data_IF_456314182855
#
_entry.id   IF_456314182855
#
_cell.length_a   1.000
_cell.length_b   1.000
_cell.length_c   1.000
_cell.angle_alpha   90.00
_cell.angle_beta   90.00
_cell.angle_gamma   90.00
#
_symmetry.space_group_name_H-M   'P 1'
#
loop_
_entity.id
_entity.type
_entity.pdbx_description
1 polymer ?
#
# COMPACT_ATOMS: atom_id res chain seq x y z
N UNK A 1 10.96 23.09 -12.92
CA UNK A 1 9.67 24.30 -12.78
C UNK A 1 10.17 24.95 -11.45
N UNK A 2 9.79 24.69 -10.10
CA UNK A 2 9.95 24.68 -9.10
C UNK A 2 11.12 25.37 -8.63
N UNK A 3 12.63 24.90 -8.78
CA UNK A 3 13.98 25.26 -8.87
C UNK A 3 14.15 26.59 -9.56
N UNK A 4 13.24 27.12 -10.65
CA UNK A 4 13.13 28.26 -11.43
C UNK A 4 12.44 29.62 -10.66
N UNK A 5 11.27 29.27 -10.51
CA UNK A 5 10.41 29.92 -9.73
C UNK A 5 10.53 30.66 -8.21
N UNK A 6 11.23 29.97 -7.56
CA UNK A 6 11.45 29.95 -5.99
C UNK A 6 12.21 30.69 -5.66
N UNK A 7 12.76 31.24 -4.97
CA UNK A 7 14.11 32.28 -4.85
C UNK A 7 15.04 31.16 -4.02
N UNK A 8 16.42 31.62 -4.16
CA UNK A 8 17.00 31.22 -3.03
C UNK A 8 16.88 31.29 -1.41
N UNK A 9 17.24 30.16 -0.74
CA UNK A 9 16.43 30.48 0.98
C UNK A 9 14.81 30.31 0.50
N UNK A 10 13.99 30.15 0.35
CA UNK A 10 12.78 30.26 -0.43
C UNK A 10 12.33 28.63 0.14
N UNK A 11 10.64 28.47 0.45
CA UNK A 11 10.06 27.42 1.14
C UNK A 11 8.86 26.35 -0.24
N UNK A 12 9.05 25.38 -0.15
CA UNK A 12 8.44 24.40 -0.62
C UNK A 12 7.12 23.59 0.33
N UNK A 13 5.64 23.79 0.21
CA UNK A 13 5.37 23.42 1.45
C UNK A 13 4.38 22.04 0.56
N UNK A 14 4.51 21.32 1.39
CA UNK A 14 3.25 19.72 0.12
C UNK A 14 2.79 18.93 1.62
N UNK A 15 1.28 18.18 1.51
CA UNK A 15 1.57 17.25 2.45
C UNK A 15 2.23 15.65 1.90
N UNK A 16 3.31 15.10 2.69
CA UNK A 16 4.39 14.25 2.34
C UNK A 16 3.33 12.84 2.20
N UNK A 17 2.32 12.94 2.41
CA UNK A 17 1.62 11.53 2.76
C UNK A 17 0.84 10.82 1.30
N UNK A 18 0.96 12.49 0.57
CA UNK A 18 0.26 12.53 -1.05
C UNK A 18 1.69 12.28 -2.00
N UNK A 19 2.79 12.50 -1.50
CA UNK A 19 3.94 12.18 -2.41
C UNK A 19 4.89 11.09 -2.34
N UNK A 20 5.84 10.16 -3.29
CA UNK A 20 6.14 9.12 -2.80
C UNK A 20 7.55 9.73 -2.49
N UNK A 21 8.28 8.84 -1.41
CA UNK A 21 9.50 8.51 -1.47
C UNK A 21 10.58 9.03 -2.23
N UNK A 22 10.65 8.56 -3.39
CA UNK A 22 11.37 8.80 -4.55
C UNK A 22 11.44 10.33 -5.25
N UNK A 23 9.95 10.61 -5.28
CA UNK A 23 9.69 12.24 -5.68
C UNK A 23 10.19 12.94 -4.27
N UNK A 24 9.48 12.54 -3.36
CA UNK A 24 10.44 13.92 -2.44
C UNK A 24 12.09 13.69 -2.08
N UNK A 25 12.84 12.98 -2.40
CA UNK A 25 14.25 12.56 -2.16
C UNK A 25 14.88 13.58 -3.35
N UNK A 26 14.25 13.06 -4.76
CA UNK A 26 14.46 14.39 -5.89
C UNK A 26 14.23 15.74 -5.70
N UNK A 27 13.28 15.73 -4.80
CA UNK A 27 13.01 17.45 -4.68
C UNK A 27 13.66 18.09 -3.30
N UNK A 28 13.76 17.23 -2.50
CA UNK A 28 15.35 17.44 -1.58
C UNK A 28 16.66 17.39 -2.59
N UNK A 29 17.08 16.91 -3.43
CA UNK A 29 18.32 17.09 -4.09
C UNK A 29 18.19 18.09 -5.14
N UNK A 30 17.31 18.46 -5.82
CA UNK A 30 16.69 19.46 -6.40
C UNK A 30 16.83 21.17 -6.19
N UNK A 31 15.86 21.26 -4.90
CA UNK A 31 15.62 22.30 -4.16
C UNK A 31 16.51 22.48 -3.06
N UNK A 32 17.48 21.39 -2.63
CA UNK A 32 18.56 21.94 -1.55
C UNK A 32 19.66 22.71 -2.31
N UNK A 33 19.72 22.25 -3.51
CA UNK A 33 20.64 22.71 -4.17
C UNK A 33 20.64 24.79 -4.45
N UNK A 34 19.94 25.17 -4.14
CA UNK A 34 19.11 26.45 -3.72
C UNK A 34 19.03 27.35 -2.69
N UNK A 35 19.35 25.82 -1.63
CA UNK A 35 19.03 26.19 -0.13
C UNK A 35 17.07 26.26 0.08
N UNK A 36 16.64 26.00 -1.09
CA UNK A 36 14.97 25.88 -1.05
C UNK A 36 14.79 24.51 0.48
N UNK A 37 13.77 25.20 1.49
CA UNK A 37 13.50 24.05 2.59
C UNK A 37 12.32 23.55 1.84
N UNK A 38 11.95 22.14 2.78
CA UNK A 38 10.86 21.11 2.25
C UNK A 38 9.51 21.49 3.75
N UNK A 39 8.61 21.75 3.26
CA UNK A 39 7.83 21.48 4.55
C UNK A 39 6.56 20.41 4.19
N UNK A 40 6.66 19.24 4.52
CA UNK A 40 5.67 17.85 4.14
C UNK A 40 4.92 17.58 4.96
N UNK A 41 4.87 18.42 6.27
CA UNK A 41 3.62 18.14 7.20
C UNK A 41 2.33 19.13 7.15
N UNK A 42 1.94 19.60 5.93
CA UNK A 42 1.64 20.79 5.74
C UNK A 42 -0.02 20.03 4.18
N UNK A 43 -0.91 19.71 4.86
CA UNK A 43 -2.10 19.34 4.48
C UNK A 43 -2.93 20.91 4.11
N UNK A 44 -2.03 21.33 2.74
CA UNK A 44 -3.02 23.03 2.31
C UNK A 44 -4.26 22.72 1.63
N UNK A 45 -4.60 21.57 1.13
CA UNK A 45 -6.18 21.49 0.58
C UNK A 45 -7.32 21.13 1.50
N UNK A 46 -7.15 20.40 2.73
CA UNK A 46 -7.82 20.52 4.08
C UNK A 46 -8.05 21.66 4.90
N UNK A 47 -7.08 22.91 4.41
CA UNK A 47 -7.77 23.95 5.10
C UNK A 47 -8.67 24.50 3.93
N UNK A 48 -8.70 24.64 2.86
CA UNK A 48 -9.79 24.79 2.02
C UNK A 48 -10.79 24.48 1.00
N UNK A 49 -10.83 22.64 1.41
CA UNK A 49 -12.05 22.16 1.16
C UNK A 49 -13.08 22.01 2.19
N UNK A 50 -14.10 22.63 2.65
CA UNK A 50 -14.84 22.72 3.65
C UNK A 50 -15.53 21.01 3.79
N UNK A 51 -16.29 20.52 2.67
CA UNK A 51 -16.60 19.66 2.76
C UNK A 51 -16.03 18.13 2.00
N UNK A 52 -15.12 18.11 2.71
CA UNK A 52 -13.81 17.22 2.22
C UNK A 52 -14.89 16.08 1.94
N UNK A 53 -14.67 15.15 1.67
CA UNK A 53 -15.16 13.75 2.54
C UNK A 53 -14.34 12.80 3.02
N UNK A 54 -15.33 12.13 4.41
CA UNK A 54 -14.26 11.14 4.68
C UNK A 54 -14.01 9.79 4.07
N UNK A 55 -13.06 9.31 4.80
CA UNK A 55 -12.13 7.95 4.20
C UNK A 55 -13.40 7.40 3.70
N UNK A 56 -13.21 6.34 3.09
CA UNK A 56 -14.05 4.84 2.94
C UNK A 56 -14.31 4.25 4.13
N UNK A 57 -15.61 3.52 4.54
CA UNK A 57 -15.58 2.87 5.66
C UNK A 57 -16.22 1.66 4.89
N UNK A 58 -16.45 1.22 3.62
CA UNK A 58 -16.97 -0.26 3.00
C UNK A 58 -16.80 -1.40 3.95
N UNK A 59 -17.10 -2.45 4.11
CA UNK A 59 -16.75 -3.54 4.53
C UNK A 59 -15.31 -4.68 4.06
N UNK A 60 -14.67 -5.01 4.71
CA UNK A 60 -13.70 -6.00 3.95
C UNK A 60 -14.61 -7.37 3.83
N UNK A 61 -14.10 -8.01 2.52
CA UNK A 61 -13.69 -9.58 2.97
C UNK A 61 -12.71 -10.42 3.09
N UNK A 62 -12.90 -11.72 3.43
CA UNK A 62 -11.74 -12.61 3.42
C UNK A 62 -12.13 -13.55 2.36
N UNK A 63 -10.24 -13.38 1.34
CA UNK A 63 -10.45 -14.51 0.24
C UNK A 63 -10.42 -15.78 0.79
N UNK A 64 -10.66 -16.73 0.31
CA UNK A 64 -10.25 -18.06 1.00
C UNK A 64 -9.52 -18.64 -0.26
N UNK A 65 -8.74 -19.48 0.36
CA UNK A 65 -7.58 -20.27 -0.06
C UNK A 65 -8.10 -21.19 -1.28
N UNK A 66 -8.88 -21.58 -1.65
CA UNK A 66 -9.48 -21.83 -2.25
C UNK A 66 -9.62 -20.91 -4.17
N UNK A 67 -9.74 -19.72 -3.58
CA UNK A 67 -9.18 -18.69 -4.69
C UNK A 67 -7.70 -18.04 -4.54
N UNK A 68 -6.98 -18.09 -3.81
CA UNK A 68 -5.70 -17.69 -3.43
C UNK A 68 -4.73 -18.55 -3.65
N UNK A 69 -4.84 -20.31 -3.78
CA UNK A 69 -4.07 -20.92 -3.36
C UNK A 69 -2.77 -21.40 -2.47
N UNK A 70 -2.75 -20.05 -1.66
CA UNK A 70 -1.75 -19.64 -0.78
C UNK A 70 -2.18 -19.01 -0.04
N UNK A 71 -1.85 -19.81 1.36
CA UNK A 71 -2.58 -19.15 2.51
C UNK A 71 -1.66 -17.88 2.75
N UNK A 72 -1.96 -16.84 4.20
CA UNK A 72 -1.02 -15.56 4.34
C UNK A 72 0.16 -16.27 5.22
N UNK A 73 0.31 -17.35 5.93
CA UNK A 73 1.50 -17.57 6.74
C UNK A 73 2.23 -18.04 6.15
N UNK A 74 2.17 -18.76 4.79
CA UNK A 74 2.95 -19.13 3.33
C UNK A 74 3.82 -17.72 2.71
N UNK A 75 2.79 -16.99 2.57
CA UNK A 75 3.11 -15.42 2.13
C UNK A 75 4.24 -14.87 2.74
N UNK A 76 3.58 -14.71 4.17
CA UNK A 76 4.31 -14.02 5.10
C UNK A 76 6.02 -14.85 5.45
N UNK A 77 5.87 -16.15 5.23
CA UNK A 77 7.12 -16.29 5.36
C UNK A 77 8.13 -16.18 4.21
N UNK A 78 7.71 -16.28 2.89
CA UNK A 78 8.25 -15.96 1.74
C UNK A 78 8.92 -14.55 1.83
N UNK A 79 7.72 -13.73 2.04
CA UNK A 79 8.31 -12.13 2.06
C UNK A 79 9.24 -11.96 3.20
N UNK A 80 9.55 -12.99 4.88
CA UNK A 80 10.72 -12.92 5.68
C UNK A 80 11.92 -12.87 4.53
N UNK A 81 11.87 -14.39 4.47
CA UNK A 81 12.83 -14.64 3.37
C UNK A 81 13.91 -13.40 2.55
N UNK A 82 13.07 -12.88 1.87
CA UNK A 82 13.33 -11.71 1.05
C UNK A 82 13.65 -10.40 1.78
N UNK A 83 13.12 -10.34 2.74
CA UNK A 83 13.79 -9.02 4.40
C UNK A 83 15.09 -9.66 4.79
N UNK A 84 15.28 -11.11 4.50
CA UNK A 84 16.43 -11.14 5.09
C UNK A 84 17.84 -11.09 3.97
N UNK A 85 17.09 -11.64 2.97
CA UNK A 85 18.29 -11.24 1.65
C UNK A 85 18.65 -9.69 1.65
N UNK A 86 17.87 -9.21 1.78
CA UNK A 86 17.92 -7.47 1.95
C UNK A 86 18.74 -7.14 3.52
N UNK A 87 19.10 -7.83 4.00
CA UNK A 87 19.32 -7.31 5.61
C UNK A 87 18.59 -6.59 6.69
N UNK A 88 17.07 -7.21 6.27
CA UNK A 88 15.99 -6.27 6.31
C UNK A 88 15.28 -6.94 8.07
N UNK A 89 15.21 -5.77 9.26
CA UNK A 89 14.72 -6.60 9.83
C UNK A 89 12.93 -6.46 9.95
N UNK A 90 12.75 -5.66 9.35
CA UNK A 90 11.41 -4.55 9.11
C UNK A 90 10.91 -4.09 7.44
N UNK A 91 9.85 -4.34 7.41
CA UNK A 91 9.69 -4.27 5.71
C UNK A 91 8.10 -3.23 6.16
N UNK A 92 8.02 -2.08 5.40
CA UNK A 92 6.49 -1.16 5.53
C UNK A 92 5.98 -1.53 3.98
N UNK A 93 5.06 -1.73 4.18
CA UNK A 93 4.28 -1.65 2.59
C UNK A 93 2.93 -0.57 2.62
N UNK A 94 3.00 0.08 1.94
CA UNK A 94 2.09 1.04 1.75
C UNK A 94 1.01 0.89 0.41
N UNK A 95 1.35 0.48 -0.32
CA UNK A 95 0.85 -0.46 -1.68
C UNK A 95 -0.27 -1.79 -1.15
N UNK A 96 -1.60 -0.52 -1.75
CA UNK A 96 -2.81 -1.70 -0.92
C UNK A 96 -2.68 -3.11 -2.02
N UNK A 97 -2.73 -2.88 -3.08
CA UNK A 97 -2.52 -4.45 -4.04
C UNK A 97 -1.44 -5.66 -3.35
N UNK A 98 -0.49 -4.96 -2.78
CA UNK A 98 0.52 -5.94 -2.34
C UNK A 98 -0.04 -6.71 -0.80
N UNK A 99 -0.36 -5.68 -0.11
CA UNK A 99 -1.58 -5.50 1.16
C UNK A 99 -2.28 -6.57 1.04
N UNK A 100 -3.60 -6.28 0.24
CA UNK A 100 -4.65 -6.96 0.01
C UNK A 100 -4.12 -8.62 -0.65
N UNK A 101 -3.07 -8.58 -1.59
CA UNK A 101 -2.46 -10.31 -1.82
C UNK A 101 -2.15 -10.81 -0.20
N UNK A 102 -1.08 -9.94 0.18
CA UNK A 102 -0.41 -10.95 1.08
C UNK A 102 -1.09 -11.04 2.00
N UNK A 103 -2.35 -10.39 2.93
CA UNK A 103 -3.09 -10.94 3.99
C UNK A 103 -4.48 -11.57 3.20
N UNK A 104 -4.52 -11.45 1.96
CA UNK A 104 -5.67 -12.42 1.57
C UNK A 104 -7.14 -11.66 1.93
N UNK A 105 -7.32 -10.39 2.07
CA UNK A 105 -8.39 -9.71 2.37
C UNK A 105 -8.87 -8.63 0.78
N UNK A 106 -9.70 -8.32 0.87
CA UNK A 106 -10.29 -7.60 0.14
C UNK A 106 -11.67 -6.74 0.40
N UNK A 107 -11.48 -4.97 -0.44
CA UNK A 107 -12.26 -4.75 -0.53
C UNK A 107 -13.48 -3.65 -1.39
N UNK A 108 -13.55 -2.45 -0.86
CA UNK A 108 -14.32 -1.81 -2.07
C UNK A 108 -14.10 -0.20 -2.03
N UNK A 109 -12.66 0.00 -1.06
CA UNK A 109 -12.61 1.69 -1.10
C UNK A 109 -12.23 2.61 -2.18
N UNK A 110 -11.78 1.64 -3.36
CA UNK A 110 -11.15 2.02 -5.00
C UNK A 110 -12.11 1.56 -5.81
N UNK A 111 -12.14 2.64 -6.43
CA UNK A 111 -13.64 2.39 -7.59
C UNK A 111 -12.88 1.70 -8.40
N UNK A 112 -13.79 0.60 -8.52
CA UNK A 112 -13.05 -0.45 -10.05
C UNK A 112 -12.31 -1.61 -9.52
N UNK A 113 -11.46 -1.32 -8.12
CA UNK A 113 -10.57 -2.26 -7.48
C UNK A 113 -10.79 -2.89 -6.60
N UNK A 114 -10.76 -3.70 -5.68
CA UNK A 114 -11.42 -4.52 -5.14
C UNK A 114 -9.82 -4.23 -3.55
N UNK A 115 -9.44 -3.04 -3.33
CA UNK A 115 -8.69 -2.82 -2.10
C UNK A 115 -9.17 -2.40 -1.40
N UNK A 116 -7.97 -1.75 -0.23
CA UNK A 116 -8.86 -1.48 0.99
C UNK A 116 -7.27 -0.81 1.47
N UNK A 117 -8.20 0.51 2.11
CA UNK A 117 -7.09 1.66 2.60
C UNK A 117 -6.32 1.12 3.96
N UNK A 118 -4.94 0.81 3.74
CA UNK A 118 -4.38 0.06 4.79
C UNK A 118 -2.96 0.31 4.64
N UNK A 119 -1.97 0.54 5.88
CA UNK A 119 -0.74 -0.09 5.48
C UNK A 119 -0.41 -1.43 6.22
N UNK A 120 0.83 -1.72 6.23
CA UNK A 120 1.14 -2.80 6.69
C UNK A 120 2.88 -3.09 6.95
N UNK A 121 3.37 -3.85 8.66
CA UNK A 121 4.85 -3.58 8.95
C UNK A 121 4.88 -4.84 9.10
N UNK A 122 5.46 -5.63 8.40
CA UNK A 122 6.14 -6.80 8.36
C UNK A 122 7.61 -6.62 9.55
N UNK A 123 7.20 -8.02 10.65
CA UNK A 123 8.14 -7.85 11.77
C UNK A 123 8.81 -9.28 10.85
N UNK A 124 10.03 -9.49 12.08
CA UNK A 124 10.23 -10.76 12.08
C UNK A 124 9.16 -12.32 12.45
N UNK A 125 8.76 -12.22 13.70
CA UNK A 125 7.78 -12.60 14.40
C UNK A 125 5.78 -12.16 14.46
N UNK A 126 5.95 -11.13 14.06
CA UNK A 126 4.32 -10.42 14.00
C UNK A 126 4.16 -9.73 12.75
N UNK A 127 3.14 -9.00 12.35
CA UNK A 127 2.73 -8.07 11.21
C UNK A 127 1.73 -6.75 11.87
N UNK A 128 1.66 -5.83 11.31
CA UNK A 128 0.48 -4.82 12.61
C UNK A 128 0.28 -4.24 10.96
N UNK A 129 -1.16 -4.45 11.11
CA UNK A 129 -2.02 -4.34 10.21
C UNK A 129 -2.82 -2.67 10.60
N UNK A 130 -2.54 -1.37 9.60
CA UNK A 130 -3.02 -0.06 9.97
C UNK A 130 -4.24 -0.18 9.37
N UNK A 131 -5.67 -0.13 9.87
CA UNK A 131 -6.49 -0.03 9.22
C UNK A 131 -8.15 0.71 9.66
N UNK A 132 -9.13 1.25 9.19
CA UNK A 132 -10.32 1.45 10.04
C UNK A 132 -11.02 0.15 10.54
N UNK A 133 -10.86 -0.23 11.84
CA UNK A 133 -11.52 -1.15 12.12
C UNK A 133 -13.14 -1.83 12.40
N UNK A 134 -13.60 -0.30 11.45
CA UNK A 134 -14.79 -0.70 11.47
C UNK A 134 -15.37 -1.31 9.88
N UNK A 135 -14.33 -1.60 8.97
CA UNK A 135 -14.39 -2.65 8.19
C UNK A 135 -13.74 -4.25 8.24
N UNK A 136 -13.62 -4.05 9.09
CA UNK A 136 -13.25 -5.79 9.31
C UNK A 136 -14.59 -6.88 9.94
N UNK A 137 -14.71 -7.88 10.00
CA UNK A 137 -15.68 -8.59 10.38
C UNK A 137 -15.01 -9.80 11.30
N UNK A 138 -15.53 -10.66 11.92
CA UNK A 138 -15.02 -11.77 12.70
C UNK A 138 -14.23 -12.62 12.47
N UNK A 139 -14.57 -13.34 10.58
CA UNK A 139 -13.54 -13.95 10.26
C UNK A 139 -12.15 -13.28 9.48
N UNK A 140 -12.45 -11.76 9.18
CA UNK A 140 -11.11 -11.57 8.85
C UNK A 140 -9.82 -11.04 10.04
N UNK A 141 -10.58 -10.77 11.66
CA UNK A 141 -10.13 -10.45 12.94
C UNK A 141 -9.59 -12.16 13.45
N UNK A 142 -10.29 -13.32 13.13
CA UNK A 142 -9.78 -14.22 13.52
C UNK A 142 -8.50 -14.88 12.60
N UNK A 143 -8.75 -15.00 11.13
CA UNK A 143 -7.63 -15.15 9.90
C UNK A 143 -6.38 -13.99 10.59
N UNK A 144 -6.46 -13.19 11.00
CA UNK A 144 -5.36 -11.74 11.47
C UNK A 144 -4.48 -12.90 12.32
N UNK A 145 -5.04 -12.58 13.45
CA UNK A 145 -5.27 -13.38 14.68
C UNK A 145 -4.04 -14.67 14.60
N UNK A 146 -4.43 -15.68 13.60
CA UNK A 146 -3.65 -16.65 13.21
C UNK A 146 -2.46 -16.58 13.06
N UNK A 147 -2.24 -15.62 12.39
CA UNK A 147 -0.92 -14.78 11.22
C UNK A 147 0.02 -14.14 12.50
N UNK A 148 -0.86 -13.87 13.41
CA UNK A 148 0.03 -13.04 14.27
C UNK A 148 -0.01 -11.51 13.96
N UNK A 149 -1.07 -11.07 13.51
CA UNK A 149 -0.94 -9.43 12.73
C UNK A 149 -2.08 -8.97 13.60
N UNK A 150 -1.14 -8.24 14.06
CA UNK A 150 -1.90 -6.71 15.24
C UNK A 150 -2.78 -5.93 14.32
N UNK A 151 -4.13 -5.90 14.81
CA UNK A 151 -4.91 -4.47 13.99
C UNK A 151 -4.63 -3.25 14.50
N UNK A 152 -4.55 -2.49 14.12
CA UNK A 152 -4.04 -1.06 14.82
C UNK A 152 -5.17 0.10 13.53
N UNK A 153 -5.84 1.12 14.60
CA UNK A 153 -6.03 2.57 13.60
C UNK A 153 -5.08 3.24 12.52
N UNK A 154 -6.14 3.38 11.57
CA UNK A 154 -5.33 3.61 9.93
C UNK A 154 -4.18 4.86 10.43
N UNK A 155 -4.29 5.82 11.03
CA UNK A 155 -3.39 6.90 10.97
C UNK A 155 -2.21 6.27 11.78
N UNK A 156 -2.30 5.48 13.14
CA UNK A 156 -1.31 5.49 14.09
C UNK A 156 0.40 4.86 13.38
N UNK A 157 -0.17 4.34 12.18
CA UNK A 157 1.12 4.01 11.18
C UNK A 157 2.32 5.27 11.20
N UNK A 158 1.86 6.74 11.25
CA UNK A 158 2.70 7.36 11.32
C UNK A 158 3.48 8.11 12.75
N UNK A 159 3.01 7.64 14.01
CA UNK A 159 3.25 7.75 15.05
C UNK A 159 4.23 6.17 15.54
N UNK A 160 3.55 5.12 14.75
CA UNK A 160 4.19 3.67 15.19
C UNK A 160 5.54 4.04 14.64
N UNK A 161 5.60 4.26 13.24
CA UNK A 161 6.87 4.24 12.35
C UNK A 161 7.95 4.55 12.99
N UNK A 162 8.09 6.09 14.42
CA UNK A 162 8.65 6.78 15.08
C UNK A 162 9.27 5.71 15.92
N UNK A 163 8.33 4.83 15.80
CA UNK A 163 8.82 3.84 17.33
C UNK A 163 9.09 2.92 17.02
N UNK A 164 10.35 2.22 15.80
CA UNK A 164 10.64 1.52 15.08
C UNK A 164 12.41 2.03 16.05
N UNK A 165 12.87 0.88 16.44
CA UNK A 165 13.76 0.46 16.99
C UNK A 165 15.16 1.37 15.94
N UNK A 166 16.03 1.94 16.20
CA UNK A 166 17.10 2.84 15.64
C UNK A 166 18.35 1.76 15.13
N UNK A 167 18.29 0.67 15.71
CA UNK A 167 18.99 -0.47 15.15
C UNK A 167 18.72 -1.47 14.14
N UNK A 168 17.22 -1.28 13.58
CA UNK A 168 16.74 -1.78 13.11
C UNK A 168 16.65 -1.08 11.41
N UNK A 169 17.19 -2.35 10.79
CA UNK A 169 16.86 -1.68 9.24
C UNK A 169 15.48 -1.56 8.25
N UNK A 170 14.94 -1.08 7.71
CA UNK A 170 13.63 -1.18 7.28
C UNK A 170 13.84 -1.11 5.91
N UNK A 171 13.07 -1.86 5.04
CA UNK A 171 13.08 -2.31 3.42
C UNK A 171 11.52 -1.32 3.02
N UNK A 172 11.96 -0.63 1.96
CA UNK A 172 11.07 0.18 1.46
C UNK A 172 11.53 0.22 0.09
N UNK A 173 9.99 0.49 -0.60
CA UNK A 173 10.10 0.74 -2.16
C UNK A 173 9.86 2.00 -2.23
N UNK A 174 10.36 2.76 -2.53
CA UNK A 174 10.78 4.44 -2.66
C UNK A 174 9.79 4.92 -3.87
N UNK A 175 9.05 3.97 -5.03
CA UNK A 175 7.82 4.80 -5.74
C UNK A 175 6.70 3.73 -4.73
N UNK A 176 6.55 3.47 -4.06
CA UNK A 176 5.46 3.08 -2.99
C UNK A 176 4.95 3.68 -2.10
N UNK A 177 6.20 3.74 -1.47
CA UNK A 177 6.22 4.45 0.70
C UNK A 177 6.11 6.32 0.24
N UNK A 178 4.82 6.42 1.21
CA UNK A 178 4.83 8.11 1.06
C UNK A 178 6.18 9.06 1.82
N UNK A 179 6.69 9.75 1.45
CA UNK A 179 7.18 10.84 2.15
C UNK A 179 7.43 11.42 3.41
N UNK A 180 6.27 11.38 3.90
CA UNK A 180 5.98 11.52 5.49
C UNK A 180 5.88 10.70 6.28
N UNK A 181 5.89 9.43 5.56
CA UNK A 181 6.31 7.75 6.48
C UNK A 181 7.65 7.42 6.50
N UNK A 182 8.55 7.73 5.18
CA UNK A 182 9.71 7.43 5.05
C UNK A 182 10.46 8.76 6.01
N UNK A 183 10.15 9.91 6.33
CA UNK A 183 10.62 10.74 7.04
C UNK A 183 10.68 10.65 8.34
N UNK A 184 9.72 10.05 8.96
CA UNK A 184 9.14 9.47 10.19
C UNK A 184 10.11 8.23 11.05
N UNK A 185 10.98 7.95 10.27
CA UNK A 185 11.82 6.38 10.40
C UNK A 185 12.94 6.54 11.02
N UNK A 186 12.86 6.13 12.46
CA UNK A 186 14.60 6.46 13.03
C UNK A 186 15.62 5.63 12.74
N UNK A 187 14.95 4.60 11.62
CA UNK A 187 16.34 3.60 11.44
C UNK A 187 17.27 3.74 10.28
N UNK A 188 17.79 2.80 10.15
CA UNK A 188 18.42 2.38 8.84
C UNK A 188 17.07 1.91 7.60
N UNK A 189 17.31 2.80 6.22
CA UNK A 189 16.65 2.67 4.92
C UNK A 189 17.41 1.91 4.05
N UNK A 190 16.59 0.52 3.26
CA UNK A 190 17.59 -0.33 2.51
C UNK A 190 16.20 -0.10 1.72
N UNK A 191 16.54 0.49 0.37
CA UNK A 191 16.00 0.73 -0.91
C UNK A 191 15.27 -0.78 -1.40
N UNK A 192 14.35 -1.06 -1.99
CA UNK A 192 14.29 -1.89 -2.77
C UNK A 192 12.87 -2.11 -3.13
N UNK A 193 12.58 -2.65 -4.36
CA UNK A 193 10.83 -3.39 -4.26
C UNK A 193 10.08 -4.14 -3.31
N UNK A 194 9.10 -4.02 -3.28
CA UNK A 194 8.19 -4.74 -2.35
C UNK A 194 8.42 -6.01 -3.06
N UNK A 195 9.20 -7.06 -2.20
CA UNK A 195 9.18 -9.28 -2.56
C UNK A 195 7.65 -8.92 -3.03
N UNK A 196 6.14 -8.60 -2.63
CA UNK A 196 5.26 -8.67 -2.68
C UNK A 196 4.87 -8.77 -5.02
N UNK A 197 5.40 -7.70 -5.25
CA UNK A 197 5.59 -7.19 -6.73
C UNK A 197 5.22 -8.68 -7.59
N UNK A 198 7.06 -9.47 -7.59
CA UNK A 198 7.24 -10.44 -7.93
C UNK A 198 6.59 -11.89 -7.88
N UNK A 199 6.46 -11.78 -6.36
CA UNK A 199 5.40 -13.01 -6.04
C UNK A 199 3.79 -13.13 -6.16
N UNK A 200 3.12 -11.85 -6.23
CA UNK A 200 2.12 -11.54 -6.85
C UNK A 200 1.65 -11.43 -8.52
N UNK A 201 3.05 -11.14 -9.27
CA UNK A 201 3.07 -11.43 -10.69
C UNK A 201 2.91 -12.52 -11.29
N UNK A 202 3.47 -13.87 -10.43
CA UNK A 202 3.74 -15.27 -10.62
C UNK A 202 2.55 -15.72 -10.00
N UNK A 203 1.81 -15.96 -10.97
CA UNK A 203 -0.09 -16.95 -10.29
C UNK A 203 0.61 -18.59 -9.89
N UNK A 204 0.39 -18.72 -9.20
CA UNK A 204 0.03 -20.40 -8.69
C UNK A 204 -1.14 -21.04 -9.59
N UNK A 205 -1.15 -22.41 -9.51
CA UNK A 205 -2.35 -23.43 -10.43
C UNK A 205 -3.80 -22.61 -10.02
N UNK A 206 -3.99 -22.07 -8.81
CA UNK A 206 -4.88 -22.47 -8.83
C UNK A 206 -5.99 -20.96 -8.80
N UNK A 207 -4.77 -20.18 -8.93
CA UNK A 207 -4.95 -18.36 -9.10
C UNK A 207 -5.36 -18.26 -10.79
N UNK A 208 -4.24 -19.33 -11.81
CA UNK A 208 -4.58 -19.61 -13.14
C UNK A 208 -5.78 -19.77 -13.27
N UNK A 209 -6.56 -21.21 -12.61
CA UNK A 209 -7.85 -21.51 -13.19
C UNK A 209 -8.63 -20.54 -12.47
N UNK A 210 -8.88 -19.79 -11.58
CA UNK A 210 -9.63 -19.01 -11.13
C UNK A 210 -9.78 -17.87 -12.02
N UNK A 211 -8.86 -17.44 -12.62
CA UNK A 211 -8.48 -16.29 -13.81
C UNK A 211 -9.27 -16.86 -15.12
N UNK A 212 -8.52 -17.86 -15.35
CA UNK A 212 -9.41 -18.74 -16.54
C UNK A 212 -11.27 -18.53 -16.91
N UNK A 213 -11.77 -19.39 -15.50
CA UNK A 213 -12.82 -18.96 -15.41
C UNK A 213 -13.67 -17.92 -15.34
N UNK A 214 -12.93 -16.74 -15.07
CA UNK A 214 -13.97 -15.62 -14.61
C UNK A 214 -13.19 -14.97 -16.02
N UNK A 215 -12.40 -14.79 -16.82
CA UNK A 215 -11.76 -14.31 -17.90
C UNK A 215 -13.19 -15.23 -18.99
N UNK A 216 -13.55 -16.60 -18.86
CA UNK A 216 -14.56 -17.34 -19.70
C UNK A 216 -16.08 -16.33 -19.64
N UNK A 217 -16.41 -16.18 -18.30
CA UNK A 217 -17.81 -15.44 -18.16
C UNK A 217 -17.56 -13.86 -18.34
N UNK A 218 -16.44 -13.46 -18.16
CA UNK A 218 -15.90 -11.99 -18.96
C UNK A 218 -16.09 -11.94 -20.56
N UNK A 219 -15.81 -12.73 -21.13
CA UNK A 219 -15.57 -12.73 -22.83
C UNK A 219 -17.00 -13.10 -23.32
N UNK A 220 -17.55 -14.26 -22.49
CA UNK A 220 -19.08 -14.26 -23.01
C UNK A 220 -20.01 -12.86 -22.92
N UNK A 221 -19.97 -12.04 -21.82
CA UNK A 221 -20.39 -10.90 -21.46
C UNK A 221 -20.37 -9.68 -22.64
N UNK A 222 -18.45 -9.87 -22.86
CA UNK A 222 -18.38 -8.89 -23.54
C UNK A 222 -18.56 -9.17 -24.84
N UNK A 223 -19.20 -10.67 -25.07
CA UNK A 223 -19.41 -10.64 -26.61
C UNK A 223 -20.75 -10.54 -26.95
N UNK A 224 -21.23 -10.84 -25.90
CA UNK A 224 -22.77 -10.54 -26.23
C UNK A 224 -23.46 -8.61 -25.96
N UNK A 225 -22.30 -7.94 -25.48
CA UNK A 225 -22.47 -6.58 -25.43
C UNK A 225 -22.20 -5.96 -26.72
N UNK A 226 -20.84 -6.06 -27.49
CA UNK A 226 -20.49 -6.21 -28.42
C UNK A 226 -21.49 -6.72 -30.12
N UNK A 227 -22.61 -7.34 -29.52
CA UNK A 227 -23.69 -7.90 -30.23
C UNK A 227 -24.67 -6.88 -30.35
N UNK A 228 -25.01 -6.79 -28.99
CA UNK A 228 -26.34 -5.88 -28.74
C UNK A 228 -25.49 -4.14 -29.47
N UNK A 229 -24.49 -3.93 -29.15
CA UNK A 229 -24.13 -2.89 -29.95
C UNK A 229 -24.38 -2.80 -31.53
N UNK A 230 -23.91 -3.36 -31.99
CA UNK A 230 -23.70 -3.90 -33.22
C UNK A 230 -25.04 -4.08 -33.77
N UNK A 231 -26.14 -4.52 -33.14
CA UNK A 231 -27.57 -4.80 -33.48
C UNK A 231 -28.65 -3.34 -33.30
N UNK A 232 -27.99 -2.61 -32.42
CA UNK A 232 -28.79 -1.24 -31.86
C UNK A 232 -28.47 -0.10 -32.08
N UNK A 233 -26.93 -0.14 -32.70
CA UNK A 233 -26.04 1.56 -33.00
C UNK A 233 -25.79 1.17 -34.18
N UNK A 234 -25.77 2.01 -35.17
CA UNK A 234 -25.30 2.21 -36.76
C UNK A 234 -24.37 2.89 -36.90
#
# INVERSE_FOLDING_TARGET
WLAQKIPEGGKVAFDGRVLSMGEGQEYEEVLGAKNITIEYEVDLIDQIWEDRPSLSKKPCFFLEDKYTGENVASKLKRVREKMAEYGATVHLIASLDDNAWLLNFRGDDIDFFPLVLDYVIVRKDSVDLYIDDSKLNDRIREEMAKNNVNIHPYNDIYEDAKKIGADEVALIDPMKMNYALYKSLPCKVVEGANPTILMKAIKNDVEIENIKNAELKDSIALTKFIYWVKKNYD
#
